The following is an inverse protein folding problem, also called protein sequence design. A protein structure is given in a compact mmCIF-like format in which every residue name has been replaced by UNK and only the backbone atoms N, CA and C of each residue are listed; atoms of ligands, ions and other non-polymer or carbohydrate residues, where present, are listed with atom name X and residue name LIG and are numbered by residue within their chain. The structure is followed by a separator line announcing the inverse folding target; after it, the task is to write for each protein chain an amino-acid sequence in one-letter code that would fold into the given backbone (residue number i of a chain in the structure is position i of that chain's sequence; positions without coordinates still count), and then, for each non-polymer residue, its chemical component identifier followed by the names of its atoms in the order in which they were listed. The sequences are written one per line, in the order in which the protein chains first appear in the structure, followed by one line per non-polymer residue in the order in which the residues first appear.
data_IF_635158118092
#
_entry.id   IF_635158118092
#
_cell.length_a   1.000
_cell.length_b   1.000
_cell.length_c   1.000
_cell.angle_alpha   90.00
_cell.angle_beta   90.00
_cell.angle_gamma   90.00
#
_symmetry.space_group_name_H-M   'P 1'
#
loop_
_entity.id
_entity.type
_entity.pdbx_description
1 polymer ?
#
# COMPACT_ATOMS: atom_id res chain seq x y z
N UNK A 1 36.35 -39.15 -0.64
CA UNK A 1 35.29 -38.79 0.43
C UNK A 1 35.55 -38.15 1.47
N UNK A 2 36.89 -37.44 1.05
CA UNK A 2 37.89 -36.53 1.96
C UNK A 2 36.89 -35.23 1.42
N UNK A 3 37.24 -34.68 0.47
CA UNK A 3 36.93 -33.26 -0.06
C UNK A 3 35.41 -33.04 0.37
N UNK A 4 34.48 -33.76 -0.03
CA UNK A 4 33.04 -33.96 1.02
C UNK A 4 33.24 -33.41 2.47
N UNK A 5 33.89 -34.13 2.96
CA UNK A 5 34.15 -33.72 4.92
C UNK A 5 34.87 -32.48 5.15
N UNK A 6 35.47 -32.04 3.82
CA UNK A 6 36.63 -30.97 3.92
C UNK A 6 35.29 -29.49 3.32
N UNK A 7 34.73 -29.80 2.58
CA UNK A 7 33.51 -28.76 2.28
C UNK A 7 32.13 -28.75 3.27
N UNK A 8 32.25 -29.75 4.03
CA UNK A 8 30.78 -30.01 4.82
C UNK A 8 31.39 -29.18 6.32
N UNK A 9 33.04 -29.39 6.29
CA UNK A 9 33.46 -28.33 7.83
C UNK A 9 33.34 -27.16 7.66
N UNK A 10 33.84 -26.57 6.45
CA UNK A 10 34.10 -25.32 6.37
C UNK A 10 32.94 -24.39 6.55
N UNK A 11 31.59 -25.29 5.48
CA UNK A 11 30.36 -24.66 5.57
C UNK A 11 29.79 -24.52 6.92
N UNK A 12 29.43 -25.67 7.69
CA UNK A 12 29.81 -25.51 8.95
C UNK A 12 30.62 -24.41 10.23
N UNK A 13 32.17 -23.71 9.54
CA UNK A 13 32.30 -23.18 10.32
C UNK A 13 32.05 -21.58 10.02
N UNK A 14 31.60 -21.50 8.96
CA UNK A 14 31.16 -20.29 7.97
C UNK A 14 29.77 -20.11 8.16
N UNK A 15 28.52 -21.25 8.83
CA UNK A 15 27.72 -20.79 9.34
C UNK A 15 27.66 -20.82 11.36
N UNK A 16 29.18 -21.28 11.35
CA UNK A 16 29.10 -20.45 12.95
C UNK A 16 29.47 -19.11 12.67
N UNK A 17 30.14 -18.59 11.99
CA UNK A 17 30.78 -17.24 11.93
C UNK A 17 31.98 -16.88 11.91
N UNK A 18 32.81 -18.01 12.00
CA UNK A 18 34.86 -17.99 11.84
C UNK A 18 35.03 -17.82 10.26
N UNK A 19 36.04 -16.91 10.49
CA UNK A 19 36.43 -15.62 9.57
C UNK A 19 36.84 -16.81 8.51
N UNK A 20 37.29 -16.92 6.90
CA UNK A 20 37.73 -17.60 5.69
C UNK A 20 38.81 -17.74 6.48
N UNK A 21 40.17 -16.91 6.97
CA UNK A 21 41.17 -17.32 7.39
C UNK A 21 41.59 -18.06 8.53
N UNK A 22 40.74 -18.16 9.40
CA UNK A 22 41.08 -18.82 10.65
C UNK A 22 40.60 -20.14 10.07
N UNK A 23 39.56 -20.34 9.23
CA UNK A 23 39.41 -21.83 8.81
C UNK A 23 40.59 -22.34 7.71
N UNK A 24 41.00 -21.66 7.13
CA UNK A 24 41.97 -21.30 6.16
C UNK A 24 43.29 -22.27 7.05
N UNK A 25 43.47 -21.58 8.31
CA UNK A 25 44.64 -21.73 9.28
C UNK A 25 44.52 -22.87 10.09
N UNK A 26 43.06 -23.25 10.17
CA UNK A 26 42.93 -24.38 10.87
C UNK A 26 43.06 -25.90 10.37
N UNK A 27 42.42 -25.92 9.04
CA UNK A 27 42.93 -26.94 7.93
C UNK A 27 44.41 -26.85 7.52
N UNK A 28 45.04 -25.96 7.16
CA UNK A 28 46.41 -26.20 7.37
C UNK A 28 47.19 -26.72 7.83
N UNK A 29 46.77 -26.93 9.64
CA UNK A 29 46.76 -27.22 10.71
C UNK A 29 46.84 -28.65 10.89
N UNK A 30 45.78 -29.05 10.02
CA UNK A 30 45.56 -30.53 9.94
C UNK A 30 46.19 -31.48 8.83
N UNK A 31 47.57 -30.80 8.28
CA UNK A 31 47.87 -31.53 7.08
C UNK A 31 47.26 -31.28 5.74
N UNK A 32 46.62 -30.41 5.48
CA UNK A 32 45.41 -30.66 4.50
C UNK A 32 46.37 -29.42 3.02
N UNK A 33 46.36 -29.98 2.20
CA UNK A 33 46.98 -29.40 1.00
C UNK A 33 46.16 -27.92 0.52
N UNK A 34 47.39 -26.98 0.50
CA UNK A 34 46.20 -25.79 -0.11
C UNK A 34 45.59 -25.80 -1.36
N UNK A 35 46.19 -26.42 -2.23
CA UNK A 35 44.77 -27.13 -3.28
C UNK A 35 43.74 -27.20 -2.91
N UNK A 36 43.75 -28.47 -1.94
CA UNK A 36 42.08 -28.81 -1.72
C UNK A 36 41.64 -28.16 -1.03
N UNK A 37 42.30 -27.40 -0.16
CA UNK A 37 41.18 -26.40 0.68
C UNK A 37 40.81 -25.13 -0.25
N UNK A 38 41.41 -24.40 -1.08
CA UNK A 38 41.43 -24.04 -2.44
C UNK A 38 40.05 -24.37 -3.08
N UNK A 39 40.14 -25.67 -3.96
CA UNK A 39 39.16 -26.20 -4.34
C UNK A 39 37.68 -26.68 -3.33
N UNK A 40 37.83 -26.39 -2.35
CA UNK A 40 36.81 -26.42 -1.60
C UNK A 40 35.73 -25.18 -0.98
N UNK A 41 37.04 -24.45 -1.06
CA UNK A 41 36.25 -23.07 -0.89
C UNK A 41 35.61 -22.52 -2.22
N UNK A 42 36.38 -22.58 -3.93
CA UNK A 42 35.48 -22.73 -4.89
C UNK A 42 34.10 -23.09 -4.99
N UNK A 43 34.54 -24.46 -4.38
CA UNK A 43 33.02 -25.26 -4.68
C UNK A 43 31.71 -24.82 -3.49
N UNK A 44 32.08 -24.12 -2.67
CA UNK A 44 31.17 -23.38 -1.85
C UNK A 44 30.68 -22.68 -2.49
N UNK A 45 31.47 -21.51 -2.78
CA UNK A 45 31.22 -20.38 -3.55
C UNK A 45 30.21 -20.20 -4.53
N UNK A 46 30.79 -20.96 -5.60
CA UNK A 46 30.28 -21.31 -6.70
C UNK A 46 28.56 -22.31 -6.70
N UNK A 47 28.53 -22.58 -5.48
CA UNK A 47 26.83 -23.15 -5.14
C UNK A 47 26.15 -22.33 -5.10
N UNK A 48 27.04 -21.76 -3.72
CA UNK A 48 26.10 -20.41 -3.05
C UNK A 48 25.80 -19.49 -4.31
N UNK A 49 26.54 -19.12 -5.21
CA UNK A 49 25.94 -18.16 -6.40
C UNK A 49 24.94 -18.46 -7.30
N UNK A 50 25.37 -20.10 -7.33
CA UNK A 50 24.14 -20.92 -8.07
C UNK A 50 22.66 -20.43 -7.74
N UNK A 51 22.78 -20.62 -6.21
CA UNK A 51 21.81 -21.12 -5.49
C UNK A 51 20.78 -19.48 -5.34
N UNK A 52 21.72 -18.51 -5.43
CA UNK A 52 21.29 -17.38 -5.09
C UNK A 52 20.46 -17.03 -6.22
N UNK A 53 21.14 -17.05 -7.75
CA UNK A 53 20.86 -16.91 -9.06
C UNK A 53 19.23 -17.82 -9.04
N UNK A 54 19.52 -18.71 -8.69
CA UNK A 54 18.14 -19.46 -8.54
C UNK A 54 17.04 -18.67 -7.96
N UNK A 55 17.50 -18.18 -6.86
CA UNK A 55 15.85 -18.42 -5.88
C UNK A 55 15.78 -16.40 -6.18
N UNK A 56 16.87 -16.03 -6.87
CA UNK A 56 16.18 -14.20 -7.61
C UNK A 56 15.06 -14.81 -9.01
N UNK A 57 15.81 -15.70 -10.01
CA UNK A 57 15.21 -15.96 -10.94
C UNK A 57 13.63 -16.58 -10.54
N UNK A 58 13.83 -17.93 -10.01
CA UNK A 58 12.41 -18.23 -9.31
C UNK A 58 11.58 -16.56 -8.36
N UNK A 59 12.15 -15.66 -7.72
CA UNK A 59 11.54 -15.00 -7.75
C UNK A 59 10.91 -13.67 -8.51
N UNK A 60 11.76 -13.60 -9.26
CA UNK A 60 11.27 -12.67 -10.59
C UNK A 60 9.84 -13.16 -11.64
N UNK A 61 10.24 -14.95 -12.03
CA UNK A 61 9.06 -15.83 -12.25
C UNK A 61 7.74 -15.66 -11.69
N UNK A 62 7.87 -15.92 -10.10
CA UNK A 62 6.71 -15.72 -8.98
C UNK A 62 6.02 -14.39 -9.15
N UNK A 63 7.01 -13.45 -9.09
CA UNK A 63 6.86 -12.25 -9.15
C UNK A 63 5.53 -11.33 -10.56
N UNK A 64 6.21 -11.89 -11.51
CA UNK A 64 5.90 -11.52 -12.94
C UNK A 64 4.68 -12.62 -13.17
N UNK A 65 4.65 -14.11 -12.63
CA UNK A 65 3.05 -15.23 -12.11
C UNK A 65 2.24 -14.12 -11.51
N UNK A 66 1.94 -13.66 -10.26
CA UNK A 66 1.07 -13.13 -9.57
C UNK A 66 0.82 -11.98 -10.40
N UNK A 67 1.50 -11.04 -10.85
CA UNK A 67 0.96 -9.80 -11.83
C UNK A 67 0.37 -10.04 -12.87
N UNK A 68 0.51 -11.14 -13.76
CA UNK A 68 0.09 -11.99 -14.64
C UNK A 68 -1.75 -12.64 -14.16
N UNK A 69 -1.12 -13.10 -13.50
CA UNK A 69 -3.05 -13.51 -12.88
C UNK A 69 -3.65 -12.59 -12.28
N UNK A 70 -2.97 -11.10 -11.87
CA UNK A 70 -3.63 -9.72 -10.92
C UNK A 70 -4.55 -9.52 -12.65
N UNK A 71 -3.70 -8.84 -13.65
CA UNK A 71 -3.72 -8.44 -14.87
C UNK A 71 -5.14 -9.43 -15.24
N UNK A 72 -4.94 -10.70 -15.17
CA UNK A 72 -6.14 -11.41 -15.90
C UNK A 72 -7.84 -11.59 -14.72
N UNK A 73 -7.36 -11.14 -13.95
CA UNK A 73 -8.45 -10.85 -12.93
C UNK A 73 -9.21 -9.91 -13.14
N UNK A 74 -7.97 -8.43 -13.31
CA UNK A 74 -8.99 -7.23 -13.69
C UNK A 74 -9.52 -7.61 -15.45
N UNK A 75 -8.58 -7.93 -16.00
CA UNK A 75 -8.96 -8.05 -17.88
C UNK A 75 -10.83 -8.71 -17.78
N UNK A 76 -11.20 -10.15 -17.03
CA UNK A 76 -12.19 -10.51 -16.97
C UNK A 76 -13.30 -9.76 -16.06
N UNK A 77 -12.79 -9.14 -15.30
CA UNK A 77 -13.47 -7.90 -14.54
C UNK A 77 -14.13 -7.22 -15.21
N UNK A 78 -13.51 -6.45 -16.26
CA UNK A 78 -13.64 -5.39 -16.92
C UNK A 78 -14.21 -5.91 -17.95
N UNK A 79 -13.89 -6.89 -18.79
CA UNK A 79 -14.72 -7.54 -20.22
C UNK A 79 -16.19 -8.19 -19.67
N UNK A 80 -16.80 -8.37 -18.19
CA UNK A 80 -17.58 -8.47 -17.79
C UNK A 80 -18.63 -7.62 -17.68
N UNK A 81 -18.21 -6.37 -17.00
CA UNK A 81 -18.54 -5.26 -16.51
C UNK A 81 -19.69 -5.03 -16.79
N UNK A 82 -20.08 -4.69 -18.32
CA UNK A 82 -21.32 -3.98 -18.79
C UNK A 82 -22.64 -4.90 -18.47
N UNK A 83 -22.16 -6.32 -18.20
CA UNK A 83 -23.46 -7.34 -18.05
C UNK A 83 -23.33 -7.48 -16.56
N UNK A 84 -22.71 -7.19 -16.05
CA UNK A 84 -22.68 -7.07 -14.34
C UNK A 84 -24.05 -6.25 -13.76
N UNK A 85 -24.98 -6.82 -12.78
CA UNK A 85 -25.68 -6.22 -11.75
C UNK A 85 -25.03 -5.05 -11.18
N UNK A 86 -25.72 -4.07 -10.85
CA UNK A 86 -25.16 -3.03 -10.03
C UNK A 86 -24.90 -3.35 -8.60
N UNK A 87 -25.41 -4.77 -8.11
CA UNK A 87 -25.47 -5.44 -6.63
C UNK A 87 -23.89 -5.74 -6.70
N UNK A 88 -23.67 -6.41 -8.09
CA UNK A 88 -22.49 -7.42 -8.17
C UNK A 88 -21.18 -7.09 -8.08
N UNK A 89 -21.56 -5.25 -9.04
CA UNK A 89 -20.27 -4.34 -8.86
C UNK A 89 -19.91 -3.54 -7.60
N UNK A 90 -21.13 -3.08 -7.02
CA UNK A 90 -20.88 -2.83 -5.42
C UNK A 90 -20.18 -3.78 -4.73
N UNK A 91 -21.11 -5.17 -4.77
CA UNK A 91 -20.32 -6.11 -3.92
C UNK A 91 -18.58 -6.02 -4.55
N UNK A 92 -18.25 -6.20 -5.22
CA UNK A 92 -16.28 -6.27 -5.70
C UNK A 92 -15.98 -5.17 -4.88
N UNK A 93 -16.64 -3.81 -5.03
CA UNK A 93 -15.85 -2.86 -4.57
C UNK A 93 -15.42 -2.96 -3.18
N UNK A 94 -16.91 -3.26 -2.42
CA UNK A 94 -17.02 -3.62 -0.96
C UNK A 94 -15.90 -4.71 -0.31
N UNK A 95 -16.15 -5.36 -1.37
CA UNK A 95 -15.15 -7.00 -0.64
C UNK A 95 -13.28 -6.48 -1.05
N UNK A 96 -12.75 -5.80 -2.18
CA UNK A 96 -11.87 -5.18 -1.96
C UNK A 96 -11.31 -4.71 -1.23
N UNK A 97 -12.72 -3.50 -0.82
CA UNK A 97 -11.94 -2.54 0.21
C UNK A 97 -12.05 -2.86 1.51
N UNK A 98 -13.00 -4.02 1.88
CA UNK A 98 -12.53 -4.61 3.21
C UNK A 98 -11.35 -5.71 3.10
N UNK A 99 -11.02 -6.23 2.39
CA UNK A 99 -9.81 -7.10 2.34
C UNK A 99 -8.54 -6.17 2.39
N UNK A 100 -8.66 -4.80 1.43
CA UNK A 100 -7.26 -3.95 1.36
C UNK A 100 -7.78 -3.36 3.18
N UNK A 101 -8.52 -3.15 4.11
CA UNK A 101 -8.25 -2.74 4.99
C UNK A 101 -7.86 -3.60 6.22
N UNK A 102 -8.55 -4.86 6.40
CA UNK A 102 -8.60 -6.31 6.99
C UNK A 102 -7.15 -7.07 6.73
N UNK A 103 -6.67 -7.09 5.61
CA UNK A 103 -5.15 -7.15 5.07
C UNK A 103 -4.14 -6.48 5.57
N UNK A 104 -4.46 -4.93 5.62
CA UNK A 104 -3.43 -3.97 6.04
C UNK A 104 -3.27 -3.99 7.54
N UNK A 105 -4.07 -4.23 8.43
CA UNK A 105 -4.64 -3.96 9.68
C UNK A 105 -3.54 -5.12 9.76
N UNK A 106 -4.01 -6.53 9.36
CA UNK A 106 -3.25 -7.92 9.99
C UNK A 106 -1.83 -7.64 9.29
N UNK A 107 -1.40 -7.21 8.21
CA UNK A 107 -0.18 -7.11 7.88
C UNK A 107 0.75 -6.56 9.09
N UNK A 108 0.03 -5.28 9.68
CA UNK A 108 0.87 -4.26 10.15
C UNK A 108 1.31 -5.09 11.37
N UNK A 109 -0.61 -5.50 12.40
CA UNK A 109 -0.73 -5.70 13.73
C UNK A 109 0.13 -6.98 14.05
N UNK A 110 -0.14 -8.22 12.82
CA UNK A 110 0.30 -9.59 13.27
C UNK A 110 1.49 -10.38 12.56
N UNK A 111 1.86 -9.19 11.76
CA UNK A 111 3.31 -9.69 10.69
C UNK A 111 4.44 -8.88 10.86
N UNK A 112 3.82 -7.75 11.75
CA UNK A 112 4.59 -6.42 11.57
C UNK A 112 5.65 -6.05 10.37
N UNK A 113 4.50 -6.22 9.33
CA UNK A 113 4.73 -5.53 8.23
C UNK A 113 4.52 -4.03 8.47
N UNK A 114 4.81 -3.05 8.95
CA UNK A 114 4.11 -2.05 9.44
C UNK A 114 4.32 -1.21 7.88
N UNK A 115 5.39 -1.20 6.86
CA UNK A 115 5.11 -0.37 5.37
C UNK A 115 3.71 -0.81 4.99
N UNK A 116 4.27 -2.34 4.07
CA UNK A 116 2.94 -2.80 3.43
C UNK A 116 1.60 -3.01 4.49
N UNK A 117 1.16 -3.07 5.29
CA UNK A 117 0.47 -3.02 6.25
C UNK A 117 -0.43 -1.40 6.41
N UNK A 118 0.40 -0.48 6.32
CA UNK A 118 0.04 1.07 5.83
C UNK A 118 -0.53 1.41 4.29
N UNK A 119 0.24 0.66 3.78
CA UNK A 119 0.21 0.67 2.12
C UNK A 119 -1.21 0.16 1.60
N UNK A 120 -1.54 -1.01 2.16
CA UNK A 120 -2.72 -1.39 2.15
C UNK A 120 -4.21 -0.86 2.78
N UNK A 121 -3.90 -0.31 3.66
CA UNK A 121 -4.72 0.67 4.39
C UNK A 121 -4.83 1.96 3.61
N UNK A 122 -3.85 2.52 3.14
CA UNK A 122 -4.19 3.24 1.68
C UNK A 122 -4.86 3.20 0.80
N UNK A 123 -4.43 1.65 0.49
CA UNK A 123 -5.30 1.44 -0.76
C UNK A 123 -6.32 1.05 -0.49
N UNK A 124 -7.19 0.80 0.67
CA UNK A 124 -8.46 0.38 1.15
C UNK A 124 -9.77 1.92 0.86
N UNK A 125 -8.65 2.94 1.37
CA UNK A 125 -8.64 4.40 1.56
C UNK A 125 -9.35 4.96 0.34
N UNK A 126 -8.17 4.96 -0.86
CA UNK A 126 -8.93 4.91 -2.32
C UNK A 126 -9.53 4.01 -2.74
N UNK A 127 -9.31 2.96 -2.52
CA UNK A 127 -10.95 1.85 -3.34
C UNK A 127 -11.92 2.36 -2.78
N UNK A 128 -12.27 3.08 -1.62
CA UNK A 128 -13.19 3.86 -0.60
C UNK A 128 -13.75 4.95 -1.67
N UNK A 129 -12.63 5.66 -1.90
CA UNK A 129 -13.07 7.08 -2.45
C UNK A 129 -13.22 6.76 -3.83
N UNK A 130 -12.71 5.80 -4.74
CA UNK A 130 -13.27 5.59 -6.17
C UNK A 130 -14.58 5.02 -6.24
N UNK A 131 -14.89 3.79 -5.02
CA UNK A 131 -16.19 3.21 -4.83
C UNK A 131 -17.12 4.36 -5.17
N UNK A 132 -17.06 5.16 -4.11
CA UNK A 132 -18.07 6.18 -4.10
C UNK A 132 -18.32 6.89 -5.53
N UNK A 133 -17.83 7.44 -6.24
CA UNK A 133 -17.95 8.12 -7.84
C UNK A 133 -18.11 6.85 -8.32
N UNK A 134 -18.10 5.67 -8.54
CA UNK A 134 -18.31 4.40 -9.54
C UNK A 134 -19.46 4.34 -9.14
N UNK A 135 -20.44 3.89 -7.72
CA UNK A 135 -22.04 4.07 -7.59
C UNK A 135 -22.38 5.61 -7.46
N UNK A 136 -21.59 6.75 -7.38
CA UNK A 136 -22.72 7.89 -7.95
C UNK A 136 -23.17 7.47 -9.65
N UNK A 137 -22.05 7.06 -10.21
CA UNK A 137 -22.31 7.16 -11.85
C UNK A 137 -23.48 5.60 -11.98
N UNK A 138 -22.81 4.91 -11.09
CA UNK A 138 -24.38 3.81 -11.52
C UNK A 138 -25.58 3.99 -11.40
N UNK A 139 -25.27 4.57 -10.16
CA UNK A 139 -27.05 4.94 -9.83
C UNK A 139 -27.64 6.48 -10.66
N UNK A 140 -26.53 7.42 -11.72
CA UNK A 140 -27.23 8.27 -12.37
C UNK A 140 -27.20 9.55 -11.29
N UNK A 141 -26.69 9.19 -10.02
CA UNK A 141 -26.92 10.18 -8.97
C UNK A 141 -26.11 11.90 -9.30
N UNK A 142 -27.13 12.58 -9.69
CA UNK A 142 -26.86 14.38 -10.30
C UNK A 142 -26.72 14.78 -8.93
N UNK A 143 -25.49 14.13 -8.32
CA UNK A 143 -24.87 14.96 -6.98
C UNK A 143 -23.48 16.15 -7.28
N UNK A 144 -23.35 17.20 -6.58
CA UNK A 144 -21.81 17.76 -6.93
C UNK A 144 -20.83 16.69 -6.47
N UNK A 145 -20.19 17.25 -7.75
CA UNK A 145 -18.68 16.22 -7.85
C UNK A 145 -18.04 16.30 -6.19
N UNK A 146 -17.94 17.74 -5.69
CA UNK A 146 -16.75 17.72 -4.41
C UNK A 146 -17.68 17.15 -3.46
N UNK A 147 -19.05 16.68 -3.67
CA UNK A 147 -19.51 16.22 -2.53
C UNK A 147 -19.18 14.50 -1.95
N UNK A 148 -18.81 14.15 -3.08
CA UNK A 148 -17.86 13.03 -3.32
C UNK A 148 -16.99 12.65 -2.46
N UNK A 149 -16.05 13.68 -2.78
CA UNK A 149 -14.72 14.11 -1.73
C UNK A 149 -14.94 14.29 -0.68
N UNK A 150 -15.86 14.98 -0.13
CA UNK A 150 -16.13 14.83 1.69
C UNK A 150 -16.46 13.84 2.03
N UNK A 151 -17.48 12.80 1.28
CA UNK A 151 -17.86 11.64 1.80
C UNK A 151 -16.45 10.82 2.19
N UNK A 152 -15.60 11.15 0.61
CA UNK A 152 -14.02 9.98 0.89
C UNK A 152 -13.40 10.95 2.16
N UNK A 153 -13.51 11.88 2.32
CA UNK A 153 -12.53 12.35 3.53
C UNK A 153 -12.84 12.23 4.87
N UNK A 154 -14.30 12.49 5.17
CA UNK A 154 -15.17 11.71 5.98
C UNK A 154 -14.34 10.40 6.12
N UNK A 155 -14.95 9.77 5.56
CA UNK A 155 -14.40 7.86 5.55
C UNK A 155 -13.22 7.45 5.75
N UNK A 156 -12.36 8.39 5.04
CA UNK A 156 -11.03 8.04 5.31
C UNK A 156 -10.53 8.82 6.91
N UNK A 157 -10.87 9.53 7.46
CA UNK A 157 -10.79 10.62 8.76
C UNK A 157 -11.17 9.03 9.55
N UNK A 158 -12.54 8.69 9.73
CA UNK A 158 -13.37 7.38 10.47
C UNK A 158 -12.25 6.37 10.08
N UNK A 159 -11.45 6.36 9.37
CA UNK A 159 -10.88 5.02 9.06
C UNK A 159 -9.38 5.34 9.67
N UNK A 160 -8.48 6.41 9.40
CA UNK A 160 -7.69 7.11 10.04
C UNK A 160 -7.32 7.08 11.60
N UNK A 161 -8.82 7.28 12.48
CA UNK A 161 -8.70 7.00 13.72
C UNK A 161 -8.99 5.42 13.95
N UNK A 162 -9.65 4.82 13.39
CA UNK A 162 -10.27 3.26 13.67
C UNK A 162 -8.55 2.34 13.53
N UNK A 163 -7.86 2.72 12.81
CA UNK A 163 -6.44 2.04 12.02
C UNK A 163 -5.55 2.94 12.88
N UNK A 164 -5.60 3.88 13.90
CA UNK A 164 -4.90 4.67 13.87
C UNK A 164 -3.57 4.91 13.25
N UNK A 165 -3.58 5.09 12.07
CA UNK A 165 -2.77 5.16 10.41
C UNK A 165 -2.56 6.82 10.72
N UNK A 166 -1.14 7.12 10.67
CA UNK A 166 -0.90 8.57 10.06
C UNK A 166 -0.81 8.89 9.16
N UNK A 167 -0.85 7.50 8.11
CA UNK A 167 -0.90 7.52 6.45
C UNK A 167 -1.80 8.05 6.15
N UNK A 168 -3.53 7.26 6.54
CA UNK A 168 -4.77 8.28 6.50
C UNK A 168 -4.97 9.47 6.48
N UNK A 169 -4.31 9.85 7.21
CA UNK A 169 -4.35 11.58 7.98
C UNK A 169 -4.01 12.29 6.72
N UNK A 170 -2.69 11.83 6.07
CA UNK A 170 -2.13 12.48 5.24
C UNK A 170 -2.82 12.63 3.41
N UNK A 171 -3.43 11.41 3.50
CA UNK A 171 -4.55 11.32 2.23
C UNK A 171 -5.60 11.74 2.66
N UNK A 172 -6.20 12.36 3.44
CA UNK A 172 -7.55 12.90 3.78
C UNK A 172 -7.22 14.69 3.80
N UNK A 173 -6.12 15.06 3.87
CA UNK A 173 -6.18 16.49 3.85
C UNK A 173 -6.12 17.00 2.20
N UNK A 174 -5.54 16.53 1.18
CA UNK A 174 -5.42 16.64 -0.46
C UNK A 174 -6.71 16.43 -0.53
N UNK A 175 -7.53 15.20 -0.18
CA UNK A 175 -9.01 14.62 -0.66
C UNK A 175 -9.82 15.94 -0.16
N UNK A 176 -9.92 16.57 1.45
CA UNK A 176 -10.55 17.56 1.72
C UNK A 176 -10.05 19.25 0.97
N UNK A 177 -8.99 19.32 0.83
CA UNK A 177 -8.52 20.71 -0.17
C UNK A 177 -9.54 20.20 -1.76
N UNK A 178 -9.46 19.17 -2.21
CA UNK A 178 -10.23 19.34 -3.72
C UNK A 178 -11.63 19.53 -3.40
N UNK A 179 -12.52 18.94 -2.25
CA UNK A 179 -13.57 19.61 -1.81
C UNK A 179 -13.92 20.91 -1.55
N UNK A 180 -12.94 21.27 -1.15
CA UNK A 180 -12.96 22.95 -0.28
C UNK A 180 -12.78 23.95 -1.53
N UNK A 181 -12.14 23.27 -2.98
CA UNK A 181 -11.89 24.29 -4.17
C UNK A 181 -12.60 23.91 -4.90
N UNK A 182 -13.43 22.89 -4.78
CA UNK A 182 -14.36 22.41 -6.13
C UNK A 182 -15.71 23.15 -5.79
N UNK A 183 -16.06 23.61 -4.61
CA UNK A 183 -17.55 23.55 -3.96
C UNK A 183 -17.35 25.62 -4.65
N UNK A 184 -16.35 26.25 -4.48
CA UNK A 184 -16.69 27.79 -4.73
C UNK A 184 -16.20 27.67 -6.64
N UNK A 185 -15.67 26.77 -7.16
CA UNK A 185 -15.78 26.63 -8.50
C UNK A 185 -17.24 26.35 -9.17
N UNK A 186 -18.29 25.12 -8.32
CA UNK A 186 -19.08 25.08 -8.73
C UNK A 186 -20.38 25.70 -8.35
N UNK A 187 -20.43 26.82 -7.34
CA UNK A 187 -21.41 27.83 -7.80
C UNK A 187 -20.73 28.76 -8.24
N UNK A 188 -19.64 29.38 -8.82
CA UNK A 188 -19.07 30.49 -9.90
C UNK A 188 -19.63 29.85 -11.02
N UNK A 189 -19.32 28.73 -11.48
CA UNK A 189 -19.56 28.42 -13.22
C UNK A 189 -20.88 27.56 -13.63
N UNK A 190 -21.69 27.05 -12.40
CA UNK A 190 -23.01 26.77 -12.33
C UNK A 190 -24.02 27.53 -11.44
N UNK A 191 -23.83 27.81 -10.90
CA UNK A 191 -24.59 29.55 -10.07
C UNK A 191 -24.62 30.56 -10.95
N UNK A 192 -23.95 30.87 -11.57
CA UNK A 192 -24.69 32.69 -12.57
C UNK A 192 -25.41 31.77 -13.67
N UNK A 193 -24.92 30.76 -14.43
CA UNK A 193 -25.15 30.36 -14.94
C UNK A 193 -26.49 29.57 -15.18
N UNK A 194 -26.84 29.01 -13.50
CA UNK A 194 -27.94 28.06 -12.78
C UNK A 194 -29.18 28.64 -12.46
N UNK A 195 -29.26 29.97 -12.06
CA UNK A 195 -29.71 31.18 -12.13
C UNK A 195 -30.82 30.58 -13.07
N UNK A 196 -30.58 30.75 -14.46
CA UNK A 196 -31.13 30.98 -15.88
C UNK A 196 -31.86 29.67 -16.26
N UNK A 197 -31.11 28.63 -15.96
CA UNK A 197 -31.79 27.12 -16.30
C UNK A 197 -32.69 26.40 -15.43
N UNK A 198 -32.93 26.98 -14.21
CA UNK A 198 -33.74 26.37 -12.85
C UNK A 198 -33.15 25.37 -12.02
N UNK A 199 -31.75 25.04 -12.44
CA UNK A 199 -30.31 24.46 -11.24
C UNK A 199 -30.89 24.85 -9.63
N UNK A 200 -31.65 24.44 -8.93
CA UNK A 200 -31.73 24.14 -7.54
C UNK A 200 -30.37 23.37 -6.80
N UNK A 201 -29.11 23.95 -6.38
CA UNK A 201 -28.20 23.61 -5.97
C UNK A 201 -28.49 22.49 -4.18
N UNK A 202 -29.68 23.42 -3.43
CA UNK A 202 -30.20 23.35 -2.23
C UNK A 202 -30.15 22.03 -1.32
N UNK A 203 -29.76 20.58 -2.22
CA UNK A 203 -29.76 19.66 -1.00
C UNK A 203 -28.25 18.81 -0.49
N UNK A 204 -27.57 20.03 -1.40
CA UNK A 204 -26.07 19.27 -1.13
C UNK A 204 -24.97 20.42 -1.07
N UNK A 205 -25.16 21.43 -1.19
CA UNK A 205 -24.59 23.12 -1.45
C UNK A 205 -24.52 23.20 0.08
N UNK A 206 -24.23 22.96 0.96
CA UNK A 206 -24.67 23.46 2.33
C UNK A 206 -23.65 24.26 2.79
N UNK A 207 -23.80 25.22 3.21
CA UNK A 207 -22.76 26.00 3.96
C UNK A 207 -22.22 25.35 4.95
N UNK A 208 -22.71 24.53 6.14
CA UNK A 208 -23.03 23.39 6.49
C UNK A 208 -21.75 22.13 6.45
N UNK A 209 -22.41 21.62 4.89
CA UNK A 209 -20.95 20.48 4.63
C UNK A 209 -19.61 21.13 4.30
N UNK A 210 -19.47 22.02 3.84
CA UNK A 210 -18.13 23.03 4.07
C UNK A 210 -17.36 23.85 5.10
N UNK A 211 -18.04 24.15 6.02
CA UNK A 211 -18.06 24.21 7.49
C UNK A 211 -17.51 23.01 8.53
N UNK A 212 -18.11 21.74 8.20
CA UNK A 212 -17.76 20.22 8.29
C UNK A 212 -16.63 19.87 8.13
N UNK A 213 -16.17 19.82 6.70
CA UNK A 213 -15.08 19.77 6.44
C UNK A 213 -13.65 20.34 6.74
N UNK A 214 -14.37 21.91 6.76
CA UNK A 214 -13.14 22.74 7.13
C UNK A 214 -12.47 22.65 8.64
N UNK A 215 -13.80 22.04 9.52
CA UNK A 215 -13.76 21.81 11.03
C UNK A 215 -12.52 20.46 10.65
N UNK A 216 -13.48 19.71 10.31
CA UNK A 216 -12.49 18.10 9.92
C UNK A 216 -11.61 18.27 9.65
N UNK A 217 -11.05 18.88 8.05
CA UNK A 217 -9.71 19.62 7.73
C UNK A 217 -8.22 20.09 9.33
N UNK A 218 -8.96 21.16 10.10
CA UNK A 218 -8.42 21.35 10.86
C UNK A 218 -7.97 20.72 11.85
N UNK A 219 -8.95 19.89 12.51
CA UNK A 219 -8.90 18.75 13.82
C UNK A 219 -7.47 17.72 13.26
N UNK A 220 -8.07 17.32 12.02
CA UNK A 220 -6.92 16.22 11.40
C UNK A 220 -5.68 16.94 10.96
N UNK A 221 -5.29 17.91 10.79
CA UNK A 221 -4.13 18.60 11.01
C UNK A 221 -3.85 18.65 12.41
N UNK A 222 -4.29 19.23 12.99
CA UNK A 222 -4.06 19.42 14.79
C UNK A 222 -3.80 18.56 15.72
N UNK A 223 -4.35 16.88 14.90
CA UNK A 223 -3.66 15.56 15.27
C UNK A 223 -2.73 15.21 14.91
N UNK A 224 -2.44 15.33 13.52
CA UNK A 224 -1.87 15.05 13.23
C UNK A 224 0.13 16.05 13.95
N UNK A 225 -0.39 16.86 13.95
CA UNK A 225 0.46 17.67 15.18
C UNK A 225 0.90 17.00 16.33
N UNK A 226 -0.30 16.17 16.84
CA UNK A 226 0.00 15.85 18.25
C UNK A 226 0.96 14.59 18.03
N UNK A 227 0.57 13.79 16.60
CA UNK A 227 1.27 12.49 17.11
C UNK A 227 2.83 12.80 16.15
N UNK A 228 3.36 13.98 15.63
CA UNK A 228 4.55 14.01 15.40
C UNK A 228 5.44 13.44 16.81
N UNK A 229 6.56 13.28 16.60
CA UNK A 229 7.55 13.26 17.47
C UNK A 229 8.66 14.61 17.63
N UNK A 230 9.10 14.29 18.72
CA UNK A 230 9.47 15.98 18.78
C UNK A 230 10.68 16.67 18.19
N UNK A 231 11.37 15.19 17.58
CA UNK A 231 12.86 15.84 16.43
C UNK A 231 11.98 16.94 15.24
N UNK A 232 10.77 16.58 15.02
CA UNK A 232 10.53 17.03 13.58
C UNK A 232 9.68 18.86 13.97
N UNK A 233 9.54 18.97 15.16
CA UNK A 233 8.92 20.52 15.97
C UNK A 233 10.12 21.64 15.83
N UNK A 234 10.99 20.81 15.67
CA UNK A 234 12.42 22.29 15.52
C UNK A 234 12.33 22.60 13.97
N UNK A 235 12.00 22.30 13.16
CA UNK A 235 11.85 22.32 12.12
C UNK A 235 10.46 23.66 11.35
N UNK A 236 9.99 23.92 12.19
CA UNK A 236 8.91 24.63 11.85
C UNK A 236 8.47 25.44 13.09
#
# INVERSE_FOLDING_TARGET
MEDQKITEYIQSSLDKGKSKEEIYKELLGQGLGIDAIQDAFNQITTKEEKEETQKRVIRIIVTIGVILIGVGIFSFIAANWQEMTKAVKVSIIVIAMVASYTGGWFLREKWHYKKTGEALLLLGAIIYGAGIFLVAQMFHTRGNWPDGFILWMIGTIVMAFAAESSSLFYLAIPVGIIAIVGHPFGILTFGIFGIFTGYNPFLLTSSFLLLTATIVTFIAGWLVKKRMPPELKEFY
#
